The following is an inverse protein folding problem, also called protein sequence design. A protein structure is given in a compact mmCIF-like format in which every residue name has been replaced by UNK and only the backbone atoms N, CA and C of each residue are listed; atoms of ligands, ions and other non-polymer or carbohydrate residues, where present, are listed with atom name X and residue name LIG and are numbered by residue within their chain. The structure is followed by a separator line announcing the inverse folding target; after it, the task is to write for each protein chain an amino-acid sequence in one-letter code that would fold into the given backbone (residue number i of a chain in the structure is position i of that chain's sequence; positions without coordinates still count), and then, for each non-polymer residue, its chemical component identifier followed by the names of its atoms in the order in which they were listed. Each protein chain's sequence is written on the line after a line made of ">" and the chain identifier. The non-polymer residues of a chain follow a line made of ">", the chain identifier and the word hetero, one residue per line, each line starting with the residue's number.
data_IF_050360843211
#
_entry.id   IF_050360843211
#
_cell.length_a   1.000
_cell.length_b   1.000
_cell.length_c   1.000
_cell.angle_alpha   90.00
_cell.angle_beta   90.00
_cell.angle_gamma   90.00
#
_symmetry.space_group_name_H-M   'P 1'
#
loop_
_entity.id
_entity.type
_entity.pdbx_description
1 polymer ?
#
# COMPACT_ATOMS: atom_id res chain seq x y z
N UNK A 1 4.52 12.56 -6.59
CA UNK A 1 4.48 11.16 -7.46
C UNK A 1 3.91 11.51 -8.71
N UNK A 2 4.67 11.44 -10.08
CA UNK A 2 4.04 12.05 -11.73
C UNK A 2 3.06 10.83 -11.65
N UNK A 3 3.04 9.73 -11.26
CA UNK A 3 1.59 9.01 -12.14
C UNK A 3 0.51 8.49 -10.69
N UNK A 4 -0.15 8.35 -10.91
CA UNK A 4 -1.46 7.48 -9.63
C UNK A 4 -0.42 6.09 -9.51
N UNK A 5 -0.17 5.67 -7.93
CA UNK A 5 -0.01 4.54 -7.78
C UNK A 5 1.86 3.92 -8.44
N UNK A 6 2.57 5.15 -8.53
CA UNK A 6 3.87 5.07 -9.06
C UNK A 6 5.02 3.96 -8.09
N UNK A 7 4.43 4.15 -7.19
CA UNK A 7 5.37 3.61 -5.77
C UNK A 7 5.33 2.46 -5.98
N UNK A 8 4.01 1.69 -6.36
CA UNK A 8 3.43 -0.06 -6.34
C UNK A 8 3.54 -0.51 -7.68
N UNK A 9 3.09 0.61 -8.84
CA UNK A 9 3.03 -0.04 -10.14
C UNK A 9 3.47 0.27 -11.27
N UNK A 10 3.70 -0.31 -12.32
CA UNK A 10 4.70 0.10 -13.55
C UNK A 10 3.77 1.54 -14.02
N UNK A 11 4.75 2.38 -14.79
CA UNK A 11 4.32 3.61 -15.33
C UNK A 11 3.29 3.28 -16.33
N UNK A 12 3.38 2.35 -17.17
CA UNK A 12 2.25 1.60 -18.35
C UNK A 12 0.80 1.69 -17.53
N UNK A 13 0.98 1.19 -15.89
CA UNK A 13 -0.65 0.94 -15.61
C UNK A 13 -1.15 2.18 -14.86
N UNK A 14 0.28 3.01 -14.03
CA UNK A 14 -0.51 4.75 -14.10
C UNK A 14 -0.91 5.34 -15.11
N UNK A 15 -0.26 5.53 -16.36
CA UNK A 15 -0.90 5.57 -17.76
C UNK A 15 -2.22 4.95 -18.09
N UNK A 16 -2.72 3.98 -17.90
CA UNK A 16 -3.88 3.48 -18.15
C UNK A 16 -4.82 3.74 -17.22
N UNK A 17 -4.41 4.12 -15.76
CA UNK A 17 -5.29 4.36 -14.94
C UNK A 17 -5.53 5.99 -15.26
N UNK A 18 -5.18 6.68 -15.73
CA UNK A 18 -4.95 8.11 -16.11
C UNK A 18 -6.09 8.29 -17.44
N UNK A 19 -5.78 7.09 -18.20
CA UNK A 19 -6.57 6.92 -19.65
C UNK A 19 -8.17 6.36 -18.82
N UNK A 20 -8.29 5.68 -18.21
CA UNK A 20 -9.75 5.49 -17.65
C UNK A 20 -10.16 6.30 -16.76
N UNK A 21 -10.22 7.05 -15.93
CA UNK A 21 -10.36 8.38 -15.58
C UNK A 21 -10.59 9.75 -16.29
N UNK A 22 -10.28 9.93 -17.86
CA UNK A 22 -10.69 10.76 -18.72
C UNK A 22 -12.13 11.34 -18.42
N UNK A 23 -13.10 10.01 -18.23
CA UNK A 23 -14.26 10.33 -18.53
C UNK A 23 -15.26 10.43 -17.05
N UNK A 24 -14.51 10.19 -16.12
CA UNK A 24 -14.89 10.66 -15.00
C UNK A 24 -14.83 11.83 -14.28
N UNK A 25 -15.67 13.02 -13.31
CA UNK A 25 -15.41 13.80 -12.62
C UNK A 25 -14.40 13.78 -11.47
N UNK A 26 -12.82 12.89 -12.36
CA UNK A 26 -12.13 13.30 -11.48
C UNK A 26 -10.93 14.02 -12.27
N UNK A 27 -9.98 14.90 -11.58
CA UNK A 27 -9.11 15.55 -11.60
C UNK A 27 -7.60 14.89 -10.93
N UNK A 28 -6.68 14.38 -11.55
CA UNK A 28 -5.42 13.94 -10.86
C UNK A 28 -4.30 15.03 -10.69
N UNK A 29 -3.90 14.96 -9.74
CA UNK A 29 -2.47 16.42 -10.02
C UNK A 29 -1.26 15.57 -9.39
N UNK A 30 -0.52 15.03 -10.25
CA UNK A 30 0.91 14.66 -9.82
C UNK A 30 1.80 15.48 -9.42
N UNK A 31 2.69 15.07 -8.81
CA UNK A 31 3.93 15.82 -8.97
C UNK A 31 4.25 16.65 -7.57
N UNK A 32 2.72 17.37 -7.33
CA UNK A 32 2.67 17.62 -6.33
C UNK A 32 2.47 17.62 -4.78
N UNK A 33 3.18 18.72 -3.92
CA UNK A 33 2.44 18.85 -2.33
C UNK A 33 1.47 19.69 -2.40
N UNK A 34 0.80 19.30 -1.15
CA UNK A 34 -0.20 20.36 0.19
C UNK A 34 1.04 21.03 0.71
N UNK A 35 0.94 21.77 1.16
CA UNK A 35 1.31 22.72 1.93
C UNK A 35 1.09 22.97 3.41
N UNK A 36 -0.54 22.95 2.79
CA UNK A 36 -1.67 22.95 4.05
C UNK A 36 -3.07 23.27 3.57
N UNK A 37 -4.04 23.07 4.87
CA UNK A 37 -5.28 23.53 4.72
C UNK A 37 -6.20 24.15 4.89
N UNK A 38 -6.52 25.04 4.77
CA UNK A 38 -7.17 26.27 5.72
C UNK A 38 -8.66 26.37 5.28
N UNK A 39 -9.13 26.33 6.60
CA UNK A 39 -10.89 26.48 6.27
C UNK A 39 -11.49 28.02 5.95
N UNK A 40 -11.86 28.22 5.26
CA UNK A 40 -11.95 29.73 4.41
C UNK A 40 -13.58 30.18 5.27
N UNK A 41 -13.91 31.04 6.37
CA UNK A 41 -14.82 31.62 7.25
C UNK A 41 -15.58 31.90 6.80
N UNK A 42 -15.51 33.25 5.71
CA UNK A 42 -16.26 34.01 5.18
C UNK A 42 -16.81 33.27 4.01
N UNK A 43 -16.58 31.50 3.65
CA UNK A 43 -17.79 31.61 2.64
C UNK A 43 -19.18 31.36 3.07
N UNK A 44 -19.76 31.33 1.76
CA UNK A 44 -21.13 30.91 1.93
C UNK A 44 -21.45 29.78 2.25
N UNK A 45 -22.47 29.17 3.34
CA UNK A 45 -22.52 27.50 3.40
C UNK A 45 -22.68 27.23 1.66
N UNK A 46 -22.03 25.32 1.97
CA UNK A 46 -21.37 24.68 3.21
C UNK A 46 -19.97 25.51 3.15
N UNK A 47 -19.14 24.97 3.79
CA UNK A 47 -17.82 25.36 4.37
C UNK A 47 -17.16 25.39 3.31
N UNK A 48 -15.85 25.81 2.67
CA UNK A 48 -15.30 25.87 1.78
C UNK A 48 -13.80 26.08 2.61
N UNK A 49 -12.78 24.89 1.86
CA UNK A 49 -11.36 24.83 2.34
C UNK A 49 -10.38 25.17 1.45
N UNK A 50 -9.35 25.91 1.35
CA UNK A 50 -8.82 26.16 0.59
C UNK A 50 -7.55 25.13 0.79
N UNK A 51 -7.27 24.83 -0.29
CA UNK A 51 -5.83 23.64 -0.03
C UNK A 51 -4.46 24.36 -0.76
N UNK A 52 -3.74 24.66 -0.14
CA UNK A 52 -2.45 25.01 -0.58
C UNK A 52 -1.59 24.27 -1.30
N UNK A 53 -0.73 24.24 -2.25
CA UNK A 53 0.17 23.27 -3.10
C UNK A 53 1.77 24.26 -2.92
N UNK A 54 2.55 23.21 -2.94
CA UNK A 54 4.03 23.92 -2.90
C UNK A 54 4.19 24.61 -4.10
N UNK A 55 3.27 24.10 -5.56
CA UNK A 55 3.64 24.52 -6.77
C UNK A 55 2.21 24.74 -7.59
N UNK A 56 1.83 26.02 -8.35
CA UNK A 56 0.74 26.02 -9.03
C UNK A 56 -0.19 26.79 -8.25
N UNK A 57 -1.41 26.76 -8.65
CA UNK A 57 -2.50 27.68 -7.93
C UNK A 57 -3.31 26.61 -6.51
N UNK A 58 -3.76 27.68 -5.42
CA UNK A 58 -4.84 26.90 -4.71
C UNK A 58 -6.10 26.13 -4.80
N UNK A 59 -6.16 25.47 -4.73
CA UNK A 59 -7.72 24.43 -4.75
C UNK A 59 -8.44 24.96 -3.78
N UNK A 60 -9.69 25.09 -4.09
CA UNK A 60 -10.86 25.08 -3.58
C UNK A 60 -11.87 23.66 -3.30
N UNK A 61 -12.44 23.25 -1.89
CA UNK A 61 -12.71 22.60 -1.92
C UNK A 61 -13.82 22.40 -1.23
N UNK A 62 -15.05 21.50 -0.74
CA UNK A 62 -16.30 21.55 0.19
C UNK A 62 -15.68 20.48 1.05
N UNK A 63 -15.08 19.39 0.79
CA UNK A 63 -14.21 18.38 1.80
C UNK A 63 -12.96 18.10 1.29
N UNK A 64 -12.29 17.92 2.00
CA UNK A 64 -10.60 17.66 2.49
C UNK A 64 -10.50 16.03 3.25
N UNK A 65 -10.10 14.99 2.00
CA UNK A 65 -9.86 13.69 3.05
C UNK A 65 -8.32 13.22 3.21
N UNK A 66 -7.55 13.12 4.37
CA UNK A 66 -6.90 12.85 4.09
C UNK A 66 -5.85 11.37 3.81
N UNK A 67 -5.64 10.47 2.91
CA UNK A 67 -5.26 9.53 2.61
C UNK A 67 -3.99 9.65 1.99
N UNK A 68 -3.03 9.97 2.84
CA UNK A 68 -1.33 10.08 2.85
C UNK A 68 -0.40 8.56 3.80
N UNK A 69 -1.35 7.55 3.58
CA UNK A 69 -0.70 6.40 4.44
C UNK A 69 -1.16 6.40 5.94
N UNK A 70 -0.73 5.20 6.34
CA UNK A 70 -0.33 4.87 7.87
C UNK A 70 1.38 5.37 8.29
N UNK A 71 1.68 5.72 9.80
CA UNK A 71 2.73 5.75 10.32
C UNK A 71 2.19 5.13 11.72
N UNK A 72 2.61 3.91 12.53
CA UNK A 72 2.30 3.60 13.95
C UNK A 72 3.13 4.87 14.67
N UNK A 73 2.37 5.65 15.57
CA UNK A 73 3.07 6.32 16.84
C UNK A 73 4.28 5.55 17.55
N UNK A 74 5.36 5.68 17.50
CA UNK A 74 6.72 5.00 18.41
C UNK A 74 6.63 5.15 19.70
N UNK A 75 5.81 6.53 20.51
CA UNK A 75 5.64 6.98 21.67
C UNK A 75 5.64 5.74 22.72
N UNK A 76 4.32 4.84 22.46
CA UNK A 76 3.95 3.80 22.96
C UNK A 76 5.09 2.79 22.93
N UNK A 77 5.76 2.22 22.55
CA UNK A 77 7.25 1.46 22.04
C UNK A 77 8.15 2.06 22.34
N UNK A 78 8.60 3.16 22.72
CA UNK A 78 9.51 3.86 23.75
C UNK A 78 9.30 4.11 24.99
N UNK A 79 8.20 4.56 25.30
CA UNK A 79 7.66 3.95 26.75
C UNK A 79 7.82 2.73 27.68
N UNK A 80 7.72 1.63 26.55
CA UNK A 80 7.60 0.28 27.04
C UNK A 80 9.11 -0.04 26.50
N UNK A 81 10.42 0.52 26.15
CA UNK A 81 11.56 0.43 26.18
C UNK A 81 11.68 -0.73 25.10
N UNK A 82 10.70 -0.78 23.79
CA UNK A 82 10.63 -1.58 23.03
C UNK A 82 11.27 -1.28 21.38
N UNK A 83 12.41 -1.77 20.79
CA UNK A 83 12.62 -1.89 19.81
C UNK A 83 11.66 -1.51 18.38
N UNK A 84 11.84 -0.17 17.74
CA UNK A 84 11.32 0.43 17.26
C UNK A 84 11.99 0.62 15.78
N UNK A 85 11.40 0.28 14.63
CA UNK A 85 11.99 0.70 13.26
C UNK A 85 11.44 1.97 13.23
N UNK A 86 12.41 3.04 13.04
CA UNK A 86 12.33 4.24 12.45
C UNK A 86 11.81 4.52 11.14
N UNK A 87 13.03 3.19 10.22
CA UNK A 87 12.55 4.05 8.69
C UNK A 87 10.96 3.03 8.32
N UNK A 88 10.93 2.06 9.10
CA UNK A 88 9.83 1.30 8.48
C UNK A 88 8.53 2.19 9.52
N UNK A 89 8.96 2.48 10.73
CA UNK A 89 7.66 3.15 11.20
C UNK A 89 7.08 1.78 12.32
N UNK A 90 7.35 1.19 12.39
CA UNK A 90 6.97 0.03 12.84
C UNK A 90 7.42 -0.48 14.54
N UNK A 91 6.97 -1.43 15.15
CA UNK A 91 7.64 -2.07 16.61
C UNK A 91 8.51 -3.05 16.10
N UNK A 92 9.38 -3.34 16.15
CA UNK A 92 10.52 -4.53 15.64
C UNK A 92 10.24 -5.89 16.17
N UNK A 93 9.64 -7.04 15.37
CA UNK A 93 9.31 -8.56 16.08
C UNK A 93 9.90 -9.58 15.17
N UNK A 94 9.95 -10.23 15.72
CA UNK A 94 10.16 -11.65 14.89
C UNK A 94 9.23 -12.20 14.09
N UNK A 95 9.71 -12.96 12.62
CA UNK A 95 8.21 -13.49 11.69
C UNK A 95 7.76 -14.32 12.18
N UNK A 96 8.32 -15.06 12.69
CA UNK A 96 8.33 -16.57 13.50
C UNK A 96 7.21 -16.31 14.89
N UNK A 97 7.60 -15.89 15.19
CA UNK A 97 6.66 -15.92 16.91
C UNK A 97 5.88 -14.40 17.28
N UNK A 98 6.09 -13.75 16.27
CA UNK A 98 5.85 -11.70 16.66
C UNK A 98 6.18 -11.82 17.90
N UNK A 99 6.77 -11.93 18.25
CA UNK A 99 7.97 -11.57 19.88
C UNK A 99 8.75 -10.03 19.74
N UNK A 100 8.43 -9.07 20.44
CA UNK A 100 9.03 -8.18 20.32
C UNK A 100 10.50 -8.25 20.93
N UNK A 101 11.50 -6.78 21.13
CA UNK A 101 12.63 -7.29 22.27
C UNK A 101 12.76 -7.44 23.71
N UNK A 102 11.24 -6.91 24.29
CA UNK A 102 10.52 -7.47 24.99
C UNK A 102 10.05 -8.66 25.66
N UNK A 103 10.43 -9.86 26.57
CA UNK A 103 9.95 -11.18 27.23
C UNK A 103 8.42 -10.47 27.33
N UNK A 104 7.87 -12.05 26.47
CA UNK A 104 6.26 -11.58 27.27
C UNK A 104 4.85 -10.64 26.16
N UNK A 105 5.72 -9.47 25.44
CA UNK A 105 5.51 -8.75 24.74
C UNK A 105 5.71 -9.05 23.13
N UNK A 106 3.82 -9.48 22.19
CA UNK A 106 3.74 -9.36 20.98
C UNK A 106 3.44 -8.20 20.27
N UNK A 107 4.02 -7.75 18.98
CA UNK A 107 2.76 -7.13 18.30
C UNK A 107 2.20 -7.59 16.91
N UNK A 108 1.52 -6.75 16.51
CA UNK A 108 0.91 -7.49 15.39
C UNK A 108 0.06 -6.20 14.33
N UNK A 109 -0.38 -6.55 13.50
CA UNK A 109 -1.34 -5.33 12.60
C UNK A 109 -0.44 -3.86 12.42
N UNK A 110 -0.93 -3.17 11.75
CA UNK A 110 -0.37 -1.92 11.63
C UNK A 110 1.14 -0.64 12.39
N UNK A 111 1.30 -1.55 13.60
CA UNK A 111 1.82 -1.18 14.30
C UNK A 111 3.28 -1.90 14.25
N UNK A 112 3.10 -3.26 13.77
CA UNK A 112 4.39 -3.77 13.86
C UNK A 112 5.50 -3.84 12.59
N UNK A 113 6.67 -3.66 12.70
CA UNK A 113 7.68 -3.72 11.33
C UNK A 113 8.58 -5.39 11.38
N UNK A 114 8.29 -6.35 10.32
CA UNK A 114 9.00 -7.44 10.36
C UNK A 114 9.84 -7.18 8.79
N UNK A 115 11.09 -7.72 9.27
CA UNK A 115 12.04 -7.57 8.43
C UNK A 115 12.73 -6.37 7.76
N UNK A 116 12.14 -5.61 9.16
CA UNK A 116 12.79 -3.85 8.75
C UNK A 116 11.45 -3.77 7.74
N UNK A 117 10.10 -3.79 7.90
CA UNK A 117 9.23 -3.09 6.90
C UNK A 117 7.99 -3.55 7.67
N UNK A 118 6.63 -2.44 7.61
CA UNK A 118 5.78 -2.12 8.16
C UNK A 118 5.06 -3.16 7.51
N UNK A 119 3.91 -3.33 7.85
CA UNK A 119 2.63 -4.48 7.22
C UNK A 119 1.37 -3.86 7.44
N UNK A 120 0.91 -2.77 6.91
CA UNK A 120 -0.41 -1.80 7.16
C UNK A 120 -1.30 -2.51 6.30
N UNK A 121 -1.32 -3.48 6.18
CA UNK A 121 -2.42 -4.25 5.54
C UNK A 121 -3.45 -5.13 6.67
N UNK A 122 -4.72 -5.57 6.50
CA UNK A 122 -5.06 -6.37 6.94
C UNK A 122 -4.94 -8.16 6.64
N UNK A 123 -4.41 -8.03 5.32
CA UNK A 123 -4.20 -10.07 5.30
C UNK A 123 -3.25 -10.85 6.08
N UNK A 124 -1.83 -10.20 6.65
CA UNK A 124 -1.14 -10.16 7.32
C UNK A 124 -1.39 -10.36 8.83
N UNK A 125 -2.69 -10.08 9.42
CA UNK A 125 -2.54 -10.20 10.86
C UNK A 125 -3.24 -11.26 11.26
N UNK A 126 -4.41 -12.15 10.63
CA UNK A 126 -4.65 -13.58 10.54
C UNK A 126 -3.22 -14.52 10.79
N UNK A 127 -2.33 -14.85 10.41
CA UNK A 127 -1.12 -15.01 10.16
C UNK A 127 -0.38 -14.58 11.85
N UNK A 128 0.07 -13.57 11.64
CA UNK A 128 0.65 -12.71 12.80
C UNK A 128 0.25 -13.61 14.34
N UNK A 129 -1.80 -13.14 14.43
CA UNK A 129 -2.26 -13.91 15.32
C UNK A 129 -2.13 -15.30 15.64
N UNK A 130 -1.94 -16.00 14.43
CA UNK A 130 -1.51 -17.17 14.70
C UNK A 130 0.01 -18.03 15.24
N UNK A 131 0.66 -17.06 14.85
CA UNK A 131 1.83 -16.94 15.00
C UNK A 131 2.43 -16.80 16.64
N UNK A 132 1.62 -15.77 17.02
CA UNK A 132 1.42 -15.23 18.51
C UNK A 132 1.15 -16.48 19.02
N UNK A 133 -0.70 -17.10 19.06
CA UNK A 133 -0.78 -18.07 19.63
C UNK A 133 0.18 -19.50 19.98
N UNK A 134 0.69 -19.33 18.46
CA UNK A 134 1.65 -20.83 18.53
C UNK A 134 3.27 -20.83 19.34
N UNK A 135 2.96 -19.38 19.27
CA UNK A 135 4.26 -19.03 20.43
C UNK A 135 4.16 -19.14 22.06
N UNK A 136 2.99 -18.75 22.30
CA UNK A 136 2.72 -18.33 23.42
C UNK A 136 2.41 -19.89 24.08
N UNK A 137 2.03 -20.86 22.98
CA UNK A 137 1.45 -22.32 23.39
C UNK A 137 2.75 -23.08 23.14
N UNK A 138 3.82 -22.80 22.48
CA UNK A 138 5.25 -23.67 22.59
C UNK A 138 4.88 -24.28 20.88
N UNK A 139 4.09 -24.28 20.43
CA UNK A 139 3.91 -24.71 18.76
C UNK A 139 4.67 -24.29 17.51
N UNK A 140 4.86 -24.73 16.84
CA UNK A 140 4.99 -24.37 15.57
C UNK A 140 4.48 -23.62 14.99
N UNK A 141 4.99 -21.99 14.48
CA UNK A 141 4.10 -21.35 13.96
C UNK A 141 3.38 -22.33 12.60
N UNK A 142 2.17 -22.61 12.01
CA UNK A 142 1.84 -22.69 10.71
C UNK A 142 2.40 -21.84 9.24
N UNK A 143 3.26 -22.75 8.51
CA UNK A 143 3.98 -22.69 7.46
C UNK A 143 3.09 -21.52 6.41
N UNK A 144 1.87 -21.52 6.20
CA UNK A 144 0.98 -21.23 5.52
C UNK A 144 0.44 -20.02 5.31
N UNK A 145 0.40 -19.56 6.88
CA UNK A 145 0.25 -18.25 7.20
C UNK A 145 0.73 -16.98 6.81
N UNK A 146 0.51 -15.98 6.10
CA UNK A 146 1.45 -15.09 6.02
C UNK A 146 1.68 -14.15 7.22
N UNK A 147 2.50 -13.54 7.85
CA UNK A 147 2.86 -12.97 8.62
C UNK A 147 3.43 -11.21 8.04
N UNK A 148 3.78 -10.91 7.00
CA UNK A 148 3.82 -9.56 6.06
C UNK A 148 3.31 -9.39 4.80
N UNK A 149 3.32 -8.56 4.26
CA UNK A 149 2.98 -7.95 3.39
C UNK A 149 3.78 -8.63 2.03
N UNK A 150 4.87 -9.10 2.35
CA UNK A 150 5.98 -10.05 1.24
C UNK A 150 5.34 -10.93 1.16
N UNK A 151 5.13 -11.32 1.87
CA UNK A 151 4.73 -13.28 1.86
C UNK A 151 2.78 -13.02 1.47
N UNK A 152 2.24 -11.74 1.80
CA UNK A 152 0.25 -11.54 0.89
C UNK A 152 0.75 -10.97 -0.11
N UNK A 153 1.07 -11.64 -1.13
CA UNK A 153 1.78 -11.14 -2.36
C UNK A 153 0.53 -10.86 -3.36
N UNK A 154 -0.65 -10.45 -2.84
CA UNK A 154 -1.81 -9.30 -3.79
C UNK A 154 -2.21 -8.19 -2.70
N UNK A 155 -2.12 -7.09 -4.01
CA UNK A 155 -2.03 -6.17 -4.10
C UNK A 155 -3.61 -6.11 -5.01
N UNK A 156 -5.00 -5.32 -4.54
CA UNK A 156 -5.66 -5.48 -5.78
C UNK A 156 -5.96 -3.59 -5.65
N UNK A 157 -6.12 -3.15 -6.75
CA UNK A 157 -6.50 -1.58 -6.48
C UNK A 157 -7.95 -1.67 -7.36
N UNK A 158 -9.20 -1.30 -6.21
CA UNK A 158 -10.36 -1.45 -6.10
C UNK A 158 -10.81 -0.33 -6.67
N UNK A 159 -10.69 0.25 -7.98
CA UNK A 159 -11.41 1.19 -9.05
C UNK A 159 -12.82 0.12 -9.86
N UNK A 160 -13.17 0.98 -10.09
CA UNK A 160 -14.61 0.70 -11.06
C UNK A 160 -13.92 0.89 -12.50
N UNK A 161 -12.93 1.91 -12.56
CA UNK A 161 -12.78 2.54 -13.72
C UNK A 161 -11.67 1.32 -14.43
N UNK A 162 -10.64 0.96 -13.84
CA UNK A 162 -9.75 -0.39 -14.44
C UNK A 162 -9.02 -0.60 -13.13
N UNK A 163 -10.11 -2.02 -13.19
CA UNK A 163 -9.60 -2.81 -11.75
C UNK A 163 -8.11 -3.37 -11.91
N UNK A 164 -7.36 -3.31 -11.17
CA UNK A 164 -6.17 -3.67 -11.22
C UNK A 164 -5.29 -4.66 -10.08
N UNK A 165 -4.80 -5.86 -10.56
CA UNK A 165 -4.47 -6.99 -9.78
C UNK A 165 -3.26 -7.19 -9.78
N UNK A 166 -2.14 -6.87 -8.70
CA UNK A 166 -0.59 -7.38 -8.51
C UNK A 166 -0.13 -8.43 -8.11
N UNK A 167 0.15 -9.22 -8.40
CA UNK A 167 0.23 -10.70 -8.05
C UNK A 167 2.21 -10.46 -7.12
N UNK A 168 2.76 -11.31 -6.35
CA UNK A 168 3.83 -11.22 -6.12
C UNK A 168 4.57 -9.91 -6.03
N UNK A 169 5.69 -9.89 -6.10
CA UNK A 169 6.58 -8.36 -5.64
C UNK A 169 7.36 -8.07 -6.57
N UNK A 170 6.79 -7.25 -7.03
CA UNK A 170 7.73 -6.12 -8.02
C UNK A 170 8.91 -5.73 -7.24
N UNK A 171 10.17 -5.76 -7.75
CA UNK A 171 11.52 -5.19 -7.47
C UNK A 171 12.22 -4.45 -7.82
N UNK A 172 12.57 -3.62 -7.44
CA UNK A 172 13.07 -2.10 -7.81
C UNK A 172 14.44 -2.77 -8.88
N UNK A 173 14.98 -2.42 -9.72
CA UNK A 173 15.58 -2.77 -11.07
C UNK A 173 15.30 -3.54 -11.85
N UNK A 174 14.28 -4.08 -11.64
CA UNK A 174 13.89 -5.60 -12.40
C UNK A 174 12.93 -4.83 -13.67
N UNK A 175 13.13 -5.43 -15.04
CA UNK A 175 12.09 -4.64 -15.83
C UNK A 175 10.73 -5.18 -16.24
N UNK A 176 9.89 -4.41 -16.34
CA UNK A 176 8.86 -5.09 -16.21
C UNK A 176 8.69 -5.27 -17.98
N UNK A 177 7.86 -6.40 -17.97
CA UNK A 177 7.73 -7.17 -19.65
C UNK A 177 6.43 -7.03 -19.59
N UNK A 178 5.78 -6.26 -21.32
CA UNK A 178 4.76 -6.12 -21.24
C UNK A 178 4.21 -7.83 -22.13
N UNK A 179 3.32 -8.93 -21.93
CA UNK A 179 2.79 -9.73 -22.07
C UNK A 179 1.55 -9.52 -23.16
N UNK A 180 0.96 -8.48 -22.46
CA UNK A 180 -0.44 -7.92 -23.66
C UNK A 180 -0.68 -6.66 -23.28
N UNK A 181 -1.11 -5.45 -24.05
CA UNK A 181 -1.30 -4.18 -23.59
C UNK A 181 -2.36 -3.87 -25.14
N UNK A 182 -3.67 -4.23 -24.75
CA UNK A 182 -4.82 -4.52 -26.18
C UNK A 182 -5.80 -3.65 -25.17
N UNK A 183 -7.21 -3.80 -25.87
CA UNK A 183 -8.51 -3.33 -25.36
C UNK A 183 -9.44 -4.56 -24.26
N UNK A 184 -8.29 -5.88 -24.47
CA UNK A 184 -8.88 -6.25 -23.43
C UNK A 184 -8.17 -6.37 -21.51
N UNK A 185 -7.05 -5.68 -22.02
CA UNK A 185 -6.77 -5.13 -20.76
C UNK A 185 -4.69 -5.01 -21.06
N UNK A 186 -4.28 -5.43 -19.86
CA UNK A 186 -2.87 -4.97 -19.72
C UNK A 186 -2.35 -6.24 -18.74
N UNK A 187 -1.35 -7.15 -19.30
CA UNK A 187 -1.09 -7.65 -18.90
C UNK A 187 0.89 -7.68 -18.85
N UNK A 188 1.61 -7.65 -17.51
CA UNK A 188 2.68 -7.89 -17.66
C UNK A 188 3.21 -7.96 -16.55
N UNK A 189 4.53 -8.71 -16.60
CA UNK A 189 5.33 -9.41 -15.39
C UNK A 189 6.88 -8.89 -15.43
N UNK A 190 7.56 -8.88 -13.97
CA UNK A 190 8.99 -9.29 -13.83
C UNK A 190 9.64 -10.67 -13.83
N UNK A 191 10.83 -11.16 -14.21
CA UNK A 191 11.27 -12.19 -14.02
C UNK A 191 12.52 -12.26 -13.41
N UNK A 192 13.10 -12.58 -12.60
CA UNK A 192 14.77 -13.05 -11.87
C UNK A 192 15.49 -13.17 -13.08
N UNK A 193 16.89 -13.51 -12.62
CA UNK A 193 17.97 -13.74 -13.18
C UNK A 193 17.62 -14.74 -14.04
N UNK A 194 17.05 -15.78 -12.83
CA UNK A 194 16.67 -17.70 -12.88
C UNK A 194 15.42 -17.61 -14.53
N UNK A 195 14.88 -16.49 -14.42
CA UNK A 195 13.88 -16.67 -15.52
C UNK A 195 12.22 -16.94 -14.80
N UNK A 196 12.23 -16.82 -13.69
CA UNK A 196 11.17 -17.25 -12.69
C UNK A 196 10.32 -15.77 -12.47
N UNK A 197 8.86 -15.86 -12.83
CA UNK A 197 7.89 -14.47 -12.44
C UNK A 197 8.30 -14.05 -11.59
N UNK A 198 8.48 -13.13 -10.56
CA UNK A 198 8.45 -12.96 -9.54
C UNK A 198 7.36 -11.68 -8.58
N UNK A 199 6.94 -10.67 -10.10
CA UNK A 199 5.93 -10.62 -9.92
C UNK A 199 5.12 -10.05 -11.38
N UNK A 200 3.58 -10.06 -11.29
CA UNK A 200 2.71 -10.02 -12.51
C UNK A 200 1.50 -8.95 -12.00
N UNK A 201 1.68 -8.29 -12.91
CA UNK A 201 0.06 -7.70 -13.15
C UNK A 201 -0.97 -7.37 -14.41
N UNK A 202 -2.13 -7.60 -13.92
CA UNK A 202 -2.72 -7.39 -14.80
C UNK A 202 -3.98 -6.54 -14.55
N UNK A 203 -4.31 -6.24 -15.30
CA UNK A 203 -5.89 -5.39 -15.45
C UNK A 203 -6.81 -5.69 -16.94
N UNK A 204 -8.34 -5.60 -16.04
CA UNK A 204 -9.43 -5.78 -16.60
C UNK A 204 -10.35 -4.78 -17.19
N UNK A 205 -11.09 -4.69 -17.96
CA UNK A 205 -11.84 -3.64 -18.79
C UNK A 205 -12.88 -3.48 -17.55
N UNK A 206 -13.34 -2.07 -17.14
CA UNK A 206 -14.78 -1.76 -16.80
C UNK A 206 -15.84 -2.94 -16.66
N UNK A 207 -16.18 -3.13 -15.38
CA UNK A 207 -17.45 -3.70 -15.05
C UNK A 207 -17.20 -5.48 -14.98
N UNK A 208 -15.72 -6.11 -15.16
CA UNK A 208 -15.27 -7.58 -15.43
C UNK A 208 -13.89 -7.39 -13.95
N UNK A 209 -14.61 -8.49 -12.69
CA UNK A 209 -13.55 -8.37 -11.78
C UNK A 209 -12.36 -8.78 -12.65
N UNK A 210 -10.85 -8.42 -11.95
CA UNK A 210 -9.54 -9.27 -12.38
C UNK A 210 -9.61 -10.92 -12.00
N UNK A 211 -9.73 -11.79 -12.73
CA UNK A 211 -9.64 -12.87 -12.50
C UNK A 211 -8.20 -13.11 -11.95
N UNK A 212 -8.74 -13.96 -10.90
CA UNK A 212 -7.08 -15.02 -10.33
C UNK A 212 -6.58 -15.61 -11.49
N UNK A 213 -5.50 -15.15 -11.75
CA UNK A 213 -4.97 -16.57 -12.93
C UNK A 213 -3.65 -16.94 -11.90
#
# INVERSE_FOLDING_TARGET
>A
QALPLAAQLPAQAGLRLLEAWRGLPIRFLGGVQVSGVTLEPDAPHPPRYRVSLTQGEALQADQVIAATGLRAPGRLAASAGLAYDSAAGGIAADPATMRTSAPGIYALGDCVSVHGRASRYIAPIAGQAQAIAASILGQARPVSAPVSADESAVLRVKTSALPIMLSGRARPGLAWHTERDDDTGLRMHQRNSEGVIVASLVTSPPGRAAAAA
#
